data_IF_109041279493
#
_entry.id   IF_109041279493
#
_cell.length_a   1.000
_cell.length_b   1.000
_cell.length_c   1.000
_cell.angle_alpha   90.00
_cell.angle_beta   90.00
_cell.angle_gamma   90.00
#
_symmetry.space_group_name_H-M   'P 1'
#
loop_
_entity.id
_entity.type
_entity.pdbx_description
1 polymer ?
#
# COMPACT_ATOMS: atom_id res chain seq x y z
N UNK A 1 -0.35 16.04 23.20
CA UNK A 1 -0.28 15.44 21.96
C UNK A 1 0.86 15.57 21.48
N UNK A 2 1.62 14.60 21.26
CA UNK A 2 3.46 14.57 21.02
C UNK A 2 3.26 14.13 19.51
N UNK A 3 2.87 14.97 18.72
CA UNK A 3 3.08 14.62 17.20
C UNK A 3 4.10 14.06 17.06
N UNK A 4 3.92 12.85 16.26
CA UNK A 4 4.71 11.57 16.11
C UNK A 4 5.95 12.23 14.74
N UNK A 5 7.19 12.39 15.84
CA UNK A 5 8.66 12.70 14.84
C UNK A 5 8.81 12.25 13.66
N UNK A 6 8.04 12.52 12.70
CA UNK A 6 8.05 12.30 11.29
C UNK A 6 9.75 11.42 10.81
N UNK A 7 9.52 10.31 10.89
CA UNK A 7 11.16 9.79 10.82
C UNK A 7 11.06 9.11 9.81
N UNK A 8 12.19 10.69 9.61
CA UNK A 8 13.13 10.42 7.67
C UNK A 8 13.73 9.31 7.79
N UNK A 9 14.41 8.39 8.35
CA UNK A 9 15.18 7.30 8.40
C UNK A 9 14.08 6.17 7.78
N UNK A 10 12.84 5.83 8.71
CA UNK A 10 12.22 4.87 7.82
C UNK A 10 11.65 5.17 6.94
N UNK A 11 10.82 6.34 6.48
CA UNK A 11 10.55 6.69 4.86
C UNK A 11 11.83 6.35 3.94
N UNK A 12 13.07 6.79 4.06
CA UNK A 12 13.88 6.34 3.67
C UNK A 12 14.29 4.91 3.10
N UNK A 13 13.98 4.24 4.27
CA UNK A 13 14.07 2.56 4.14
C UNK A 13 12.60 2.13 3.31
N UNK A 14 11.54 2.39 3.52
CA UNK A 14 10.36 2.30 3.10
C UNK A 14 10.42 2.68 1.42
N UNK A 15 10.83 3.65 0.69
CA UNK A 15 11.34 4.05 -0.35
C UNK A 15 12.17 3.05 -1.33
N UNK A 16 13.26 2.34 -0.24
CA UNK A 16 14.35 1.67 -0.55
C UNK A 16 13.62 -0.36 -1.26
N UNK A 17 12.54 -0.02 -0.31
CA UNK A 17 11.86 -1.26 -0.66
C UNK A 17 10.85 -1.00 -1.41
N UNK A 18 10.34 0.05 -2.39
CA UNK A 18 9.33 0.02 -3.19
C UNK A 18 10.15 0.10 -4.85
N UNK A 19 11.26 1.12 -4.54
CA UNK A 19 12.24 0.94 -5.54
C UNK A 19 12.94 -0.17 -6.08
N UNK A 20 12.69 -0.81 -5.63
CA UNK A 20 13.18 -2.48 -5.61
C UNK A 20 12.14 -3.51 -5.92
N UNK A 21 11.12 -2.80 -6.05
CA UNK A 21 9.86 -3.57 -6.74
C UNK A 21 9.98 -3.54 -8.24
N UNK A 22 9.69 -4.29 -9.15
CA UNK A 22 10.35 -4.58 -10.87
C UNK A 22 8.81 -3.45 -11.23
N UNK A 23 7.67 -3.50 -10.35
CA UNK A 23 6.79 -2.88 -11.15
C UNK A 23 6.25 -1.58 -10.96
N UNK A 24 7.27 -1.47 -9.79
CA UNK A 24 7.37 0.19 -9.62
C UNK A 24 8.27 1.25 -10.42
N UNK A 25 7.80 2.15 -11.41
CA UNK A 25 8.02 2.72 -12.44
C UNK A 25 9.04 3.98 -11.56
N UNK A 26 8.33 4.79 -10.86
CA UNK A 26 9.19 5.95 -9.49
C UNK A 26 8.50 6.11 -8.81
N UNK A 27 9.66 6.00 -7.23
CA UNK A 27 8.56 6.66 -6.38
C UNK A 27 9.10 8.00 -5.48
N UNK A 28 7.78 8.95 -5.11
CA UNK A 28 8.11 10.22 -4.55
C UNK A 28 7.72 10.64 -3.12
N UNK A 29 8.35 11.40 -2.41
CA UNK A 29 7.86 11.98 -1.39
C UNK A 29 6.98 13.14 -1.78
N UNK A 30 5.76 12.81 -0.22
CA UNK A 30 4.42 14.06 -0.76
C UNK A 30 4.51 14.40 0.28
N UNK A 31 3.60 16.32 0.42
CA UNK A 31 3.70 16.77 -0.78
C UNK A 31 5.34 17.12 -1.70
N UNK A 32 6.25 16.95 -1.06
CA UNK A 32 7.83 17.05 -1.39
C UNK A 32 8.67 16.67 -0.63
N UNK A 33 9.84 16.11 -0.85
CA UNK A 33 11.06 15.68 -0.81
C UNK A 33 11.46 16.31 0.93
N UNK A 34 10.94 17.35 1.66
CA UNK A 34 11.21 18.17 2.41
C UNK A 34 10.42 17.83 3.38
N UNK A 35 8.79 17.92 3.17
CA UNK A 35 8.26 17.68 4.51
C UNK A 35 7.89 15.93 4.26
N UNK A 36 8.07 14.90 3.36
CA UNK A 36 8.13 13.43 3.06
C UNK A 36 7.11 13.00 4.07
N UNK A 37 6.03 13.27 4.04
CA UNK A 37 4.68 13.36 5.05
C UNK A 37 4.01 12.12 4.27
N UNK A 38 4.32 11.48 3.20
CA UNK A 38 3.86 9.50 2.35
C UNK A 38 5.16 9.74 1.56
N UNK A 39 4.91 8.45 0.81
CA UNK A 39 5.35 7.59 0.02
C UNK A 39 4.51 7.98 -0.76
N UNK A 40 4.29 7.98 -2.37
CA UNK A 40 3.69 7.65 -3.70
C UNK A 40 4.40 6.88 -4.65
N UNK A 41 4.49 6.21 -5.02
CA UNK A 41 5.02 5.24 -5.99
C UNK A 41 3.59 5.35 -7.50
N UNK A 42 4.64 5.62 -8.25
CA UNK A 42 4.29 5.28 -9.81
C UNK A 42 3.82 3.62 -10.22
N UNK A 43 3.04 3.08 -10.68
CA UNK A 43 3.42 1.51 -10.88
C UNK A 43 3.07 1.51 -12.76
N UNK A 44 4.48 0.68 -13.12
CA UNK A 44 4.33 0.87 -14.53
C UNK A 44 3.02 -0.64 -15.32
N UNK A 45 2.14 -0.06 -15.54
CA UNK A 45 0.40 -0.99 -15.94
C UNK A 45 1.35 -2.06 -16.95
N UNK A 46 1.97 -1.81 -17.89
CA UNK A 46 3.01 -3.34 -18.51
C UNK A 46 3.78 -4.24 -17.78
N UNK A 47 3.72 -3.87 -16.80
CA UNK A 47 4.81 -4.72 -15.48
C UNK A 47 3.83 -5.31 -14.55
N UNK A 48 2.85 -5.03 -14.18
CA UNK A 48 1.41 -5.57 -13.71
C UNK A 48 1.06 -7.18 -14.49
N UNK A 49 0.60 -8.12 -13.83
CA UNK A 49 0.09 -9.60 -13.97
C UNK A 49 -1.34 -9.18 -13.31
N UNK A 50 -1.86 -9.41 -14.59
CA UNK A 50 -2.01 -9.00 -15.88
C UNK A 50 -1.80 -7.61 -16.13
N UNK A 51 -1.18 -7.15 -17.32
CA UNK A 51 -0.80 -6.08 -17.59
C UNK A 51 -2.20 -4.71 -17.14
N UNK A 52 -2.66 -3.36 -16.71
CA UNK A 52 -3.53 -2.81 -17.38
C UNK A 52 -3.71 -1.91 -18.35
N UNK A 53 -4.54 -1.11 -18.10
CA UNK A 53 -4.73 0.09 -19.48
C UNK A 53 -3.71 1.37 -19.04
N UNK A 54 -3.55 2.16 -20.04
CA UNK A 54 -2.51 3.30 -20.00
C UNK A 54 -2.09 4.07 -19.44
N UNK A 55 -2.97 3.90 -18.34
CA UNK A 55 -2.90 5.49 -16.90
C UNK A 55 -2.22 4.13 -16.03
N UNK A 56 -1.21 5.00 -15.53
CA UNK A 56 -0.23 4.47 -14.21
C UNK A 56 -1.56 3.90 -12.53
N UNK A 57 -1.08 3.23 -12.53
CA UNK A 57 -1.94 2.82 -11.16
C UNK A 57 -0.46 3.86 -10.01
N UNK A 58 -1.15 3.97 -9.02
CA UNK A 58 -0.73 4.29 -7.41
C UNK A 58 -0.47 3.49 -6.51
N UNK A 59 0.80 3.42 -5.66
CA UNK A 59 0.54 2.95 -4.55
C UNK A 59 1.12 3.80 -3.33
N UNK A 60 0.57 4.31 -2.48
CA UNK A 60 0.94 5.03 -1.14
C UNK A 60 1.27 4.68 -0.35
N UNK A 61 1.88 5.03 0.82
CA UNK A 61 2.54 4.29 1.87
C UNK A 61 2.32 5.79 2.92
N UNK A 62 1.60 5.39 3.70
CA UNK A 62 2.13 5.99 4.99
C UNK A 62 2.27 5.48 6.40
N UNK A 63 2.55 5.94 7.54
CA UNK A 63 3.22 5.27 8.16
C UNK A 63 3.41 6.26 9.54
N UNK A 64 3.46 6.13 10.76
CA UNK A 64 3.86 6.72 12.03
C UNK A 64 3.61 5.74 13.02
N UNK A 65 4.86 5.84 13.64
CA UNK A 65 5.62 5.06 14.92
C UNK A 65 4.73 5.58 16.07
N UNK A 66 3.72 4.54 16.51
CA UNK A 66 3.14 4.87 17.59
C UNK A 66 3.00 3.88 18.90
N UNK A 67 3.61 4.34 20.10
CA UNK A 67 3.29 3.48 20.63
C UNK A 67 1.64 2.88 21.38
N UNK A 68 1.45 1.49 21.72
CA UNK A 68 2.03 0.45 21.45
C UNK A 68 2.09 0.03 20.02
N UNK A 69 1.77 0.14 18.90
CA UNK A 69 1.83 -0.25 17.82
C UNK A 69 1.81 1.02 17.11
N UNK A 70 2.43 0.87 15.71
CA UNK A 70 2.37 1.36 14.47
C UNK A 70 1.23 1.84 13.89
N UNK A 71 1.02 2.77 13.47
CA UNK A 71 -0.40 2.91 12.65
C UNK A 71 0.44 3.13 11.16
N UNK A 72 -0.59 2.62 10.03
CA UNK A 72 -0.12 2.74 8.93
C UNK A 72 -1.13 1.97 7.55
N UNK A 73 -1.21 2.96 6.98
CA UNK A 73 -2.08 2.55 5.35
C UNK A 73 -1.18 2.44 4.53
N UNK A 74 -1.41 1.51 3.38
CA UNK A 74 -0.34 0.88 2.05
C UNK A 74 -1.67 1.03 0.81
N UNK A 75 -1.75 1.95 0.44
CA UNK A 75 -3.31 1.83 -0.46
C UNK A 75 -2.80 2.08 -2.17
N UNK A 76 -3.31 0.98 -2.65
CA UNK A 76 -3.35 0.49 -4.06
C UNK A 76 -4.53 1.49 -5.10
N UNK A 77 -4.57 1.49 -5.94
CA UNK A 77 -5.23 2.29 -6.79
C UNK A 77 -4.76 2.06 -8.25
N UNK A 78 -5.58 1.53 -9.10
CA UNK A 78 -5.64 1.28 -10.64
C UNK A 78 -6.57 1.66 -11.18
N UNK A 79 -6.64 3.03 -12.10
CA UNK A 79 -7.66 3.92 -12.68
C UNK A 79 -8.19 3.14 -13.91
N UNK A 80 -7.60 2.07 -14.45
CA UNK A 80 -8.08 0.87 -15.70
C UNK A 80 -8.43 0.25 -15.15
N UNK A 81 -8.34 -0.54 -14.55
CA UNK A 81 -9.23 -1.44 -13.49
C UNK A 81 -11.07 -1.35 -12.43
N UNK A 82 -10.56 0.09 -12.30
CA UNK A 82 -11.44 0.67 -11.22
C UNK A 82 -10.89 0.11 -10.13
N UNK A 83 -10.07 -0.72 -9.62
CA UNK A 83 -9.56 -1.45 -8.90
C UNK A 83 -8.71 -0.80 -7.39
N UNK A 84 -9.34 -0.53 -5.99
CA UNK A 84 -8.59 0.28 -5.06
C UNK A 84 -8.45 -1.21 -3.94
N UNK A 85 -7.14 -1.41 -3.86
CA UNK A 85 -7.18 -2.12 -2.25
C UNK A 85 -6.13 -1.51 -1.24
N UNK A 86 -5.78 -2.10 -0.20
CA UNK A 86 -4.79 -1.71 0.92
C UNK A 86 -4.34 -2.66 2.11
N UNK A 87 -3.72 -2.47 2.86
CA UNK A 87 -3.53 -2.93 4.31
C UNK A 87 -3.69 -1.91 5.44
N UNK A 88 -4.11 -1.74 5.96
CA UNK A 88 -4.48 -0.72 6.97
C UNK A 88 -4.18 -1.43 8.14
N UNK A 89 -3.69 -0.37 9.45
CA UNK A 89 -3.96 -0.11 10.82
C UNK A 89 -3.85 0.73 11.51
N UNK A 90 -5.19 0.63 11.93
CA UNK A 90 -5.83 2.26 12.56
C UNK A 90 -6.89 1.85 13.54
N UNK A 91 -7.45 2.83 14.07
CA UNK A 91 -8.69 2.34 15.23
C UNK A 91 -10.07 1.91 14.50
N UNK A 92 -10.04 1.92 13.04
CA UNK A 92 -11.40 1.35 12.27
C UNK A 92 -10.95 -0.20 12.39
N UNK A 93 -12.69 -0.42 12.02
CA UNK A 93 -12.89 -2.31 12.37
C UNK A 93 -12.07 -3.44 12.76
N UNK A 94 -11.61 -2.68 14.23
CA UNK A 94 -11.06 -3.27 15.24
C UNK A 94 -11.95 -5.23 15.78
N UNK A 95 -12.90 -5.61 15.36
CA UNK A 95 -13.52 -6.90 15.03
C UNK A 95 -12.55 -7.42 14.17
N UNK A 96 -12.22 -6.98 13.07
CA UNK A 96 -11.49 -7.59 11.94
C UNK A 96 -9.68 -7.72 12.47
N UNK A 97 -9.20 -7.45 13.71
CA UNK A 97 -8.13 -7.73 14.13
C UNK A 97 -7.44 -6.51 14.15
N UNK A 98 -6.11 -6.28 14.15
CA UNK A 98 -4.83 -5.35 14.55
C UNK A 98 -4.31 -4.75 12.95
N UNK A 99 -4.78 -5.36 11.93
CA UNK A 99 -4.63 -4.72 10.65
C UNK A 99 -5.79 -5.50 9.66
N UNK A 100 -6.24 -5.02 8.73
CA UNK A 100 -7.56 -5.51 7.79
C UNK A 100 -7.00 -5.13 6.33
N UNK A 101 -7.79 -5.85 5.26
CA UNK A 101 -7.19 -5.31 3.82
C UNK A 101 -8.48 -5.14 3.71
N UNK A 102 -8.21 -4.03 2.87
CA UNK A 102 -9.59 -2.92 2.56
C UNK A 102 -9.70 -3.81 0.82
N UNK A 103 -10.85 -3.74 0.37
CA UNK A 103 -10.65 -3.64 -1.65
C UNK A 103 -12.10 -3.58 -2.13
N UNK A 104 -12.04 -3.05 -3.42
CA UNK A 104 -13.16 -2.33 -3.97
C UNK A 104 -12.84 -2.72 -5.52
N UNK A 105 -13.80 -3.14 -6.51
CA UNK A 105 -13.53 -3.70 -7.49
C UNK A 105 -14.88 -2.89 -7.98
N UNK A 106 -14.62 -2.60 -9.25
CA UNK A 106 -15.25 -1.82 -10.61
C UNK A 106 -16.64 -2.32 -10.33
N UNK A 107 -17.33 -3.39 -10.11
CA UNK A 107 -18.73 -3.73 -9.72
C UNK A 107 -19.36 -3.33 -8.78
N UNK A 108 -18.04 -3.02 -7.65
CA UNK A 108 -18.43 -3.51 -6.09
C UNK A 108 -18.85 -1.70 -6.34
N UNK A 109 -20.40 -1.67 -4.82
CA UNK A 109 -20.67 -0.42 -4.69
C UNK A 109 -20.10 0.12 -3.47
N UNK A 110 -19.85 -1.01 -2.42
CA UNK A 110 -19.38 -0.39 -1.19
C UNK A 110 -17.53 -1.45 -1.09
N UNK A 111 -16.78 -1.28 -0.30
CA UNK A 111 -15.46 -1.64 -0.55
C UNK A 111 -15.81 -3.18 0.62
N UNK A 112 -14.78 -4.06 0.49
CA UNK A 112 -15.02 -5.45 1.38
C UNK A 112 -13.59 -5.47 2.32
N UNK A 113 -14.23 -6.11 3.41
CA UNK A 113 -12.66 -6.03 4.52
C UNK A 113 -12.47 -7.15 5.00
N UNK A 114 -11.10 -7.50 4.93
CA UNK A 114 -10.40 -8.93 5.87
C UNK A 114 -9.51 -8.74 6.30
N UNK A 115 -9.90 -9.87 8.01
CA UNK A 115 -8.32 -9.17 8.81
C UNK A 115 -7.00 -10.31 7.56
N UNK A 116 -6.18 -9.54 8.90
CA UNK A 116 -5.17 -9.97 7.95
C UNK A 116 -3.95 -10.10 9.19
N UNK A 117 -3.16 -10.86 8.97
CA UNK A 117 -2.14 -11.63 9.94
C UNK A 117 -0.56 -11.22 9.03
N UNK A 118 0.22 -10.35 9.77
CA UNK A 118 1.51 -10.27 9.24
C UNK A 118 2.35 -10.99 10.37
N UNK A 119 3.20 -11.82 9.11
CA UNK A 119 4.60 -12.49 9.98
C UNK A 119 5.78 -11.33 10.45
N UNK A 120 5.80 -9.93 9.21
CA UNK A 120 7.03 -9.44 9.51
C UNK A 120 6.30 -8.46 10.70
N UNK A 121 7.39 -8.23 11.91
CA UNK A 121 7.14 -7.16 12.81
C UNK A 121 7.88 -5.74 12.60
N UNK A 122 8.77 -5.22 11.00
CA UNK A 122 9.73 -4.41 10.85
C UNK A 122 8.69 -3.60 9.87
N UNK A 123 8.19 -2.32 9.93
CA UNK A 123 8.29 -1.79 8.65
C UNK A 123 8.61 -2.28 7.99
N UNK A 124 10.03 -2.06 6.94
CA UNK A 124 9.98 -2.26 5.80
C UNK A 124 9.83 -3.76 5.48
N UNK A 125 9.72 -5.07 6.02
CA UNK A 125 9.55 -6.10 5.57
C UNK A 125 8.37 -6.29 5.81
N UNK A 126 7.17 -5.58 6.25
CA UNK A 126 5.90 -5.88 6.27
C UNK A 126 5.60 -5.04 4.82
N UNK A 127 6.09 -3.97 4.65
CA UNK A 127 6.08 -3.29 3.03
C UNK A 127 6.20 -4.26 2.26
N UNK A 128 7.62 -5.17 2.14
CA UNK A 128 8.14 -6.26 1.50
C UNK A 128 6.80 -7.28 1.10
N UNK A 129 6.27 -7.63 2.30
CA UNK A 129 5.50 -8.69 2.38
C UNK A 129 3.87 -7.71 1.58
N UNK A 130 3.85 -7.01 1.36
CA UNK A 130 2.51 -6.39 0.92
C UNK A 130 2.68 -6.06 -0.57
N UNK A 131 3.87 -5.87 -0.85
CA UNK A 131 4.29 -5.58 -2.35
C UNK A 131 4.20 -7.03 -2.95
N UNK A 132 4.84 -7.98 -2.43
CA UNK A 132 4.76 -9.19 -3.17
C UNK A 132 3.39 -9.91 -3.09
N UNK A 133 2.61 -9.66 -1.79
CA UNK A 133 1.15 -10.25 -2.27
C UNK A 133 0.31 -9.36 -3.02
N UNK A 134 0.22 -7.86 -2.93
CA UNK A 134 -0.21 -7.03 -4.27
C UNK A 134 0.15 -7.56 -5.54
N UNK A 135 1.42 -7.74 -6.08
CA UNK A 135 1.60 -8.03 -7.54
C UNK A 135 1.47 -9.53 -7.83
N UNK A 136 1.88 -10.40 -6.84
CA UNK A 136 1.90 -11.74 -6.56
C UNK A 136 0.38 -12.44 -7.17
N UNK A 137 -0.80 -11.64 -6.14
CA UNK A 137 -1.50 -12.37 -5.75
C UNK A 137 -2.87 -11.70 -6.02
N UNK A 138 -3.14 -10.44 -5.21
CA UNK A 138 -4.29 -9.23 -5.50
C UNK A 138 -4.71 -9.01 -6.85
N UNK A 139 -3.63 -8.51 -7.23
CA UNK A 139 -4.01 -8.10 -9.00
C UNK A 139 -4.10 -9.09 -9.45
N UNK A 140 -3.96 -9.89 -9.67
CA UNK A 140 -4.31 -10.92 -10.41
C UNK A 140 -5.32 -11.80 -10.25
N UNK A 141 -6.06 -11.88 -8.68
CA UNK A 141 -6.85 -12.12 -8.48
C UNK A 141 -8.24 -11.06 -8.86
N UNK A 142 -8.07 -10.08 -8.98
CA UNK A 142 -9.26 -8.89 -8.41
C UNK A 142 -9.15 -7.77 -10.06
N UNK A 143 -8.46 -8.35 -10.64
CA UNK A 143 -8.44 -7.48 -12.03
C UNK A 143 -8.20 -8.65 -13.08
N UNK A 144 -7.61 -9.67 -12.80
CA UNK A 144 -8.32 -11.41 -14.13
C UNK A 144 -9.42 -10.92 -14.96
N UNK A 145 -9.52 -11.52 -15.90
CA UNK A 145 -10.13 -11.89 -16.66
C UNK A 145 -11.19 -13.15 -16.43
N UNK A 146 -12.42 -12.94 -16.01
CA UNK A 146 -12.63 -14.70 -15.48
C UNK A 146 -12.63 -15.83 -16.54
#
# INVERSE_FOLDING_TARGET
>A
MTAGTENQALYRTLKDVLVRQTEVASVRFEPDAIQKRYLAAEVDPQRVVPPTGPEPPQLEVHWKLTPPHDEFRIDYADPNAGFHCGWHRDEDHDDLGAVHFQYRTAPMETPEYEGVVFEAASPPRLLWECCEELFTDVIPDYTGEP
#
